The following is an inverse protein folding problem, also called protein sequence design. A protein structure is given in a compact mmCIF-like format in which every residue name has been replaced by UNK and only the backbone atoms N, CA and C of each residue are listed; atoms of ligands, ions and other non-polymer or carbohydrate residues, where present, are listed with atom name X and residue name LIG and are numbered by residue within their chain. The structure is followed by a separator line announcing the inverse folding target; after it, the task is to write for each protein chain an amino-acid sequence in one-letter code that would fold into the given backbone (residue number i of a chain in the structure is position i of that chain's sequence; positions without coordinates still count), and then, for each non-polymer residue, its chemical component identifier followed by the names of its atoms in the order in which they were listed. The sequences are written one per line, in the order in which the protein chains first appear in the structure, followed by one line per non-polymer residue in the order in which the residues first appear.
data_IF_251210172465
#
_entry.id   IF_251210172465
#
_cell.length_a   1.000
_cell.length_b   1.000
_cell.length_c   1.000
_cell.angle_alpha   90.00
_cell.angle_beta   90.00
_cell.angle_gamma   90.00
#
_symmetry.space_group_name_H-M   'P 1'
#
loop_
_entity.id
_entity.type
_entity.pdbx_description
1 polymer ?
#
# COMPACT_ATOMS: atom_id res chain seq x y z
N UNK A 1 10.11 4.72 -18.03
CA UNK A 1 8.82 4.09 -16.76
C UNK A 1 9.20 3.54 -15.63
N UNK A 2 8.67 4.20 -14.62
CA UNK A 2 9.29 3.54 -13.18
C UNK A 2 8.22 2.41 -13.13
N UNK A 3 8.40 1.33 -12.78
CA UNK A 3 7.41 0.04 -12.07
C UNK A 3 7.68 -0.25 -10.36
N UNK A 4 6.04 -0.30 -9.82
CA UNK A 4 6.46 -1.08 -8.80
C UNK A 4 5.56 -2.05 -8.64
N UNK A 5 6.56 -3.15 -7.85
CA UNK A 5 6.22 -4.30 -7.75
C UNK A 5 5.34 -4.34 -5.99
N UNK A 6 3.93 -4.67 -5.97
CA UNK A 6 3.53 -3.84 -5.16
C UNK A 6 2.75 -5.35 -4.06
N UNK A 7 2.30 -5.44 -2.91
CA UNK A 7 1.83 -6.29 -2.23
C UNK A 7 1.78 -5.96 -0.85
N UNK A 8 0.41 -6.15 0.22
CA UNK A 8 0.25 -5.96 0.94
C UNK A 8 -0.23 -7.04 2.03
N UNK A 9 0.54 -6.95 3.54
CA UNK A 9 -0.72 -8.04 4.46
C UNK A 9 -1.20 -7.29 4.86
N UNK A 10 -2.23 -7.74 5.78
CA UNK A 10 -3.51 -7.06 6.20
C UNK A 10 -3.93 -7.99 7.34
N UNK A 11 -4.36 -7.23 8.36
CA UNK A 11 -5.25 -8.41 9.26
C UNK A 11 -6.44 -9.09 9.30
N UNK A 12 -6.93 -8.52 8.24
CA UNK A 12 -8.37 -9.27 7.80
C UNK A 12 -8.62 -8.68 6.09
N UNK A 13 -9.49 -9.78 5.10
CA UNK A 13 -9.70 -9.71 4.00
C UNK A 13 -10.82 -8.12 3.88
N UNK A 14 -11.29 -7.40 4.92
CA UNK A 14 -12.25 -6.41 4.56
C UNK A 14 -11.37 -5.16 4.90
N UNK A 15 -11.07 -4.32 4.00
CA UNK A 15 -10.80 -2.96 4.47
C UNK A 15 -11.27 -2.19 5.24
N UNK A 16 -12.90 -2.06 5.68
CA UNK A 16 -13.41 -1.46 6.42
C UNK A 16 -12.82 -1.89 7.96
N UNK A 17 -12.96 -2.84 8.12
CA UNK A 17 -12.75 -3.72 9.52
C UNK A 17 -11.03 -3.67 9.44
N UNK A 18 -10.32 -4.52 8.56
CA UNK A 18 -9.18 -5.08 8.93
C UNK A 18 -8.16 -3.70 8.76
N UNK A 19 -7.22 -3.84 9.19
CA UNK A 19 -5.79 -3.07 8.55
C UNK A 19 -4.58 -3.22 7.85
N UNK A 20 -3.82 -2.30 7.59
CA UNK A 20 -2.79 -3.21 7.15
C UNK A 20 -1.78 -3.12 8.14
N UNK A 21 -1.45 -4.27 7.81
CA UNK A 21 0.23 -4.61 8.60
C UNK A 21 1.53 -4.42 8.37
N UNK A 22 1.48 -4.83 7.04
CA UNK A 22 2.42 -4.11 6.37
C UNK A 22 2.53 -4.32 4.62
N UNK A 23 3.17 -3.00 3.93
CA UNK A 23 3.30 -3.04 2.61
C UNK A 23 4.67 -2.95 2.49
N UNK A 24 4.96 -3.33 0.52
CA UNK A 24 6.36 -3.77 0.34
C UNK A 24 6.12 -3.47 -1.25
N UNK A 25 7.06 -2.18 -1.13
CA UNK A 25 6.95 -1.84 -2.75
C UNK A 25 8.89 -2.04 -3.35
N UNK A 26 8.76 -2.77 -4.58
CA UNK A 26 10.16 -2.83 -5.24
C UNK A 26 9.96 -1.91 -6.13
N UNK A 27 11.29 -0.99 -6.44
CA UNK A 27 11.30 0.11 -7.63
C UNK A 27 11.80 -0.65 -8.96
N UNK A 28 11.59 -0.86 -10.09
CA UNK A 28 12.48 -0.96 -11.54
C UNK A 28 12.06 0.45 -12.05
N UNK A 29 13.36 0.35 -12.74
CA UNK A 29 14.99 -0.16 -12.60
C UNK A 29 15.60 0.48 -11.29
N UNK A 30 15.33 0.87 -10.35
CA UNK A 30 16.21 1.31 -9.79
C UNK A 30 16.53 0.05 -8.54
N UNK A 31 15.76 -0.88 -8.53
CA UNK A 31 16.27 -2.49 -7.84
C UNK A 31 16.14 -1.98 -6.35
N UNK A 32 15.37 -0.98 -5.97
CA UNK A 32 15.00 -0.89 -4.29
C UNK A 32 13.88 -1.81 -3.76
N UNK A 33 14.06 -2.14 -2.67
CA UNK A 33 12.85 -2.07 -1.94
C UNK A 33 12.53 -1.74 -0.70
N UNK A 34 11.34 -0.79 -0.83
CA UNK A 34 11.09 -0.53 0.59
C UNK A 34 9.76 -1.43 1.15
N UNK A 35 9.78 -1.93 2.48
CA UNK A 35 8.68 -2.52 2.91
C UNK A 35 8.49 -1.21 4.12
N UNK A 36 7.60 -1.20 4.41
CA UNK A 36 6.64 -0.36 5.77
C UNK A 36 5.95 -1.49 6.25
N UNK A 37 6.01 -1.54 7.61
CA UNK A 37 5.91 -1.99 8.94
C UNK A 37 4.90 -1.38 9.79
N UNK A 38 4.10 -1.63 10.08
CA UNK A 38 2.97 -1.09 11.20
C UNK A 38 3.79 -1.06 12.55
N UNK A 39 4.32 -1.82 13.27
CA UNK A 39 4.77 -1.67 14.42
C UNK A 39 5.87 -1.01 14.55
N UNK A 40 7.05 -0.73 13.18
CA UNK A 40 8.19 0.16 13.19
C UNK A 40 7.48 1.72 13.08
N UNK A 41 6.34 1.90 12.07
CA UNK A 41 5.82 3.07 11.68
C UNK A 41 5.67 4.11 12.80
N UNK A 42 4.83 2.84 13.86
CA UNK A 42 4.29 3.30 14.86
C UNK A 42 5.24 3.18 16.86
N UNK A 43 6.05 2.51 16.44
CA UNK A 43 7.11 2.25 17.15
C UNK A 43 6.62 1.39 18.40
N UNK A 44 5.75 -0.06 17.78
CA UNK A 44 4.85 -0.95 18.59
C UNK A 44 3.68 -0.11 19.39
N UNK A 45 3.49 0.96 19.21
CA UNK A 45 2.30 1.48 20.12
C UNK A 45 1.23 1.75 18.85
N UNK A 46 -0.17 1.56 19.05
CA UNK A 46 -1.46 2.09 18.40
C UNK A 46 -1.69 1.13 17.19
N UNK A 47 -1.25 -0.26 17.46
CA UNK A 47 -1.44 -1.23 16.15
C UNK A 47 -2.76 -0.85 15.36
N UNK A 48 -3.74 -0.43 16.24
CA UNK A 48 -4.68 0.11 15.59
C UNK A 48 -5.04 1.05 14.26
N UNK A 49 -4.13 1.66 14.41
CA UNK A 49 -4.38 2.91 13.48
C UNK A 49 -2.93 3.08 12.22
N UNK A 50 -3.44 2.33 11.18
CA UNK A 50 -3.03 2.21 10.18
C UNK A 50 -2.86 3.38 9.35
N UNK A 51 -2.95 4.61 9.87
CA UNK A 51 -3.07 5.68 9.19
C UNK A 51 -1.68 5.75 8.29
N UNK A 52 -0.93 5.93 9.32
CA UNK A 52 0.66 6.45 8.73
C UNK A 52 1.42 5.63 7.71
N UNK A 53 0.90 4.68 7.96
CA UNK A 53 1.51 3.11 6.88
C UNK A 53 0.77 3.62 5.78
N UNK A 54 -0.93 3.31 5.79
CA UNK A 54 -1.51 3.66 4.38
C UNK A 54 -0.86 4.70 3.68
N UNK A 55 -0.60 6.04 4.33
CA UNK A 55 0.00 6.97 3.39
C UNK A 55 0.99 6.77 3.01
N UNK A 56 2.18 6.03 3.63
CA UNK A 56 3.59 6.18 3.58
C UNK A 56 3.31 5.26 1.60
N UNK A 57 2.54 3.98 1.81
CA UNK A 57 2.52 3.43 0.51
C UNK A 57 2.20 4.06 -0.79
N UNK A 58 0.96 4.62 -0.06
CA UNK A 58 0.60 5.67 -1.01
C UNK A 58 1.39 6.56 -1.68
N UNK A 59 2.48 7.13 -0.88
CA UNK A 59 3.18 7.55 -1.50
C UNK A 59 4.12 7.61 -2.27
N UNK A 60 4.19 6.42 -2.10
CA UNK A 60 5.19 5.64 -2.67
C UNK A 60 4.98 4.86 -4.23
N UNK A 61 4.00 4.47 -4.05
CA UNK A 61 3.56 4.14 -5.03
C UNK A 61 3.13 5.10 -6.07
N UNK A 62 3.14 6.34 -5.90
CA UNK A 62 2.80 7.87 -6.16
C UNK A 62 4.20 8.42 -7.47
N UNK A 63 4.69 7.68 -7.10
CA UNK A 63 6.49 7.85 -7.40
C UNK A 63 6.67 6.45 -9.10
N UNK A 64 5.52 6.14 -9.38
CA UNK A 64 5.70 4.84 -10.18
C UNK A 64 4.53 5.43 -11.25
N UNK A 65 4.74 4.66 -12.19
CA UNK A 65 3.84 4.81 -13.83
C UNK A 65 2.83 3.36 -13.84
N UNK A 66 3.60 2.78 -13.63
CA UNK A 66 3.24 0.97 -13.24
C UNK A 66 3.10 0.97 -12.62
N UNK A 67 1.99 0.13 -11.74
CA UNK A 67 2.13 -1.07 -10.37
C UNK A 67 1.71 -2.62 -10.99
N UNK A 68 2.12 -3.15 -10.19
CA UNK A 68 2.30 -4.56 -10.82
C UNK A 68 2.15 -5.54 -9.45
N UNK A 69 0.99 -6.37 -9.25
CA UNK A 69 1.17 -6.80 -8.11
C UNK A 69 0.47 -8.37 -8.60
N UNK A 70 -0.14 -9.06 -7.09
CA UNK A 70 -0.78 -10.28 -7.78
C UNK A 70 -2.28 -10.03 -6.92
N UNK A 71 -3.38 -9.92 -8.00
CA UNK A 71 -4.62 -9.90 -7.95
C UNK A 71 -4.97 -8.70 -7.19
N UNK A 72 -4.03 -7.61 -7.30
CA UNK A 72 -3.96 -6.31 -6.59
C UNK A 72 -5.22 -5.05 -7.30
N UNK A 73 -5.63 -5.30 -8.37
CA UNK A 73 -7.07 -5.03 -8.46
C UNK A 73 -7.56 -5.38 -8.04
N UNK A 74 -7.82 -6.31 -7.10
CA UNK A 74 -9.22 -6.93 -6.75
C UNK A 74 -8.88 -6.85 -5.33
N UNK A 75 -7.80 -6.66 -4.97
CA UNK A 75 -7.74 -6.76 -2.80
C UNK A 75 -6.72 -5.35 -2.74
N UNK A 76 -5.26 -5.64 -3.27
CA UNK A 76 -4.50 -4.71 -2.50
C UNK A 76 -4.84 -2.83 -2.70
N UNK A 77 -4.87 -2.52 -4.13
CA UNK A 77 -5.33 -1.44 -4.24
C UNK A 77 -6.66 -1.21 -3.98
N UNK A 78 -7.98 -1.46 -3.78
CA UNK A 78 -9.25 -1.27 -3.29
C UNK A 78 -8.89 -1.51 -1.95
N UNK A 79 -8.08 -2.12 -1.12
CA UNK A 79 -8.00 -2.56 0.26
C UNK A 79 -7.15 -0.56 0.88
N UNK A 80 -6.48 -0.53 0.15
CA UNK A 80 -5.26 0.74 0.49
C UNK A 80 -6.50 1.66 -0.07
N UNK A 81 -7.34 1.86 -0.92
CA UNK A 81 -7.81 2.87 -1.35
C UNK A 81 -8.74 3.14 -0.22
N UNK A 82 -10.02 1.86 0.96
CA UNK A 82 -10.90 2.45 1.48
C UNK A 82 -10.02 2.43 2.59
N UNK A 83 -8.73 2.77 3.14
CA UNK A 83 -8.25 2.90 4.21
C UNK A 83 -8.19 4.12 3.94
N UNK A 84 -7.23 4.91 2.60
CA UNK A 84 -7.37 6.00 2.79
C UNK A 84 -8.48 7.14 2.77
N UNK A 85 -9.56 6.27 2.46
CA UNK A 85 -11.04 7.09 2.52
C UNK A 85 -11.34 6.83 3.96
N UNK A 86 -11.29 6.34 4.64
CA UNK A 86 -11.67 5.90 5.49
C UNK A 86 -10.81 7.40 6.64
N UNK A 87 -9.70 7.38 6.32
CA UNK A 87 -9.01 8.53 6.80
C UNK A 87 -9.23 9.43 6.30
N UNK A 88 -9.83 10.02 5.25
CA UNK A 88 -9.92 10.84 4.90
C UNK A 88 -8.82 11.80 4.01
N UNK A 89 -8.30 10.89 3.43
CA UNK A 89 -6.58 11.40 2.89
C UNK A 89 -7.02 11.06 1.21
N UNK A 90 -6.01 11.97 0.26
CA UNK A 90 -5.71 12.22 -1.01
C UNK A 90 -5.74 10.51 -1.37
N UNK A 91 -6.14 10.21 -2.17
CA UNK A 91 -6.37 9.07 -3.24
C UNK A 91 -4.98 8.67 -3.57
N UNK A 92 -4.82 6.90 -4.12
CA UNK A 92 -4.06 6.57 -4.82
C UNK A 92 -3.72 7.75 -6.53
N UNK A 93 -2.87 7.89 -6.98
CA UNK A 93 -2.80 8.86 -8.38
C UNK A 93 -2.96 7.52 -8.89
N UNK A 94 -3.65 7.46 -10.78
CA UNK A 94 -3.77 6.99 -11.24
C UNK A 94 -2.71 6.10 -11.79
N UNK A 95 -2.84 5.16 -11.83
CA UNK A 95 -1.59 4.45 -12.52
C UNK A 95 -2.14 3.22 -13.78
N UNK A 96 -0.70 2.91 -14.48
CA UNK A 96 -1.06 1.66 -15.00
C UNK A 96 -1.52 0.80 -14.43
N UNK A 97 -1.70 -0.59 -14.64
CA UNK A 97 -1.65 -1.50 -13.98
C UNK A 97 -2.22 -2.42 -14.15
N UNK A 98 -1.49 -3.79 -13.73
CA UNK A 98 -0.82 -5.20 -14.09
C UNK A 98 -0.90 -6.28 -13.22
N UNK A 99 -1.79 -7.26 -13.16
CA UNK A 99 -2.08 -8.28 -12.12
C UNK A 99 -1.15 -9.31 -12.90
N UNK A 100 -0.51 -9.57 -12.38
CA UNK A 100 0.42 -11.48 -12.63
C UNK A 100 -0.71 -12.58 -12.40
#
# INVERSE_FOLDING_TARGET
MKVAFFDLETSDLKADIGRILIGSVYSYPEGTMKTFRLDEVNGGERMWDDRKIARLIRDELNKHQLVVGWYSKGFDLPFLSTRLANYNMDRIKRHFHLDL
#
